data_IF_077898883237
#
_entry.id   IF_077898883237
#
_cell.length_a   1.000
_cell.length_b   1.000
_cell.length_c   1.000
_cell.angle_alpha   90.00
_cell.angle_beta   90.00
_cell.angle_gamma   90.00
#
_symmetry.space_group_name_H-M   'P 1'
#
loop_
_entity.id
_entity.type
_entity.pdbx_description
1 polymer ?
#
# COMPACT_ATOMS: atom_id res chain seq x y z
N UNK A 1 -14.55 -28.46 0.96
CA UNK A 1 -13.77 -26.85 0.56
C UNK A 1 -12.05 -27.37 0.26
N UNK A 2 -11.55 -27.56 -0.32
CA UNK A 2 -10.20 -27.66 -1.06
C UNK A 2 -9.41 -26.71 -0.41
N UNK A 3 -8.66 -27.20 0.19
CA UNK A 3 -7.09 -26.61 0.63
C UNK A 3 -6.78 -25.26 0.24
N UNK A 4 -6.76 -25.27 -1.60
CA UNK A 4 -6.58 -24.17 -2.20
C UNK A 4 -7.26 -22.99 -2.43
N UNK A 5 -9.26 -23.38 -2.25
CA UNK A 5 -10.42 -22.46 -2.53
C UNK A 5 -10.02 -21.79 -0.72
N UNK A 6 -10.12 -22.38 0.38
CA UNK A 6 -9.66 -21.88 1.56
C UNK A 6 -8.78 -20.48 1.59
N UNK A 7 -7.87 -21.19 1.08
CA UNK A 7 -6.52 -20.15 1.07
C UNK A 7 -6.72 -19.30 -0.34
N UNK A 8 -7.60 -19.00 -1.24
CA UNK A 8 -8.24 -18.22 -1.80
C UNK A 8 -9.17 -16.95 -1.39
N UNK A 9 -9.71 -17.57 -0.34
CA UNK A 9 -10.92 -16.70 0.15
C UNK A 9 -10.45 -16.15 1.28
N UNK A 10 -9.26 -16.70 2.43
CA UNK A 10 -8.73 -15.86 3.44
C UNK A 10 -7.54 -15.25 2.84
N UNK A 11 -7.22 -14.64 1.19
CA UNK A 11 -6.03 -14.33 0.75
C UNK A 11 -5.94 -12.83 0.99
N UNK A 12 -5.31 -12.46 1.73
CA UNK A 12 -5.29 -10.50 2.04
C UNK A 12 -3.90 -10.39 1.26
N UNK A 13 -3.48 -8.97 1.26
CA UNK A 13 -2.25 -8.24 0.40
C UNK A 13 -1.57 -8.38 1.75
N UNK A 14 -1.79 -7.78 2.85
CA UNK A 14 -0.67 -8.38 4.32
C UNK A 14 0.17 -7.17 3.92
N UNK A 15 1.59 -7.82 3.92
CA UNK A 15 2.65 -7.03 4.13
C UNK A 15 3.19 -6.70 2.81
N UNK A 16 2.28 -7.87 1.48
CA UNK A 16 3.48 -7.96 0.27
C UNK A 16 3.00 -6.11 -0.58
N UNK A 17 3.30 -6.38 -1.87
CA UNK A 17 3.36 -5.42 -2.72
C UNK A 17 1.82 -5.68 -3.53
N UNK A 18 1.40 -4.41 -4.46
CA UNK A 18 -0.09 -4.72 -4.73
C UNK A 18 0.37 -5.76 -6.09
N UNK A 19 1.83 -6.10 -6.38
CA UNK A 19 1.98 -6.73 -7.49
C UNK A 19 2.37 -8.15 -7.22
N UNK A 20 2.63 -8.28 -5.71
CA UNK A 20 2.48 -9.77 -4.98
C UNK A 20 1.47 -10.55 -5.13
N UNK A 21 0.55 -9.63 -4.58
CA UNK A 21 -0.49 -9.82 -4.01
C UNK A 21 -1.38 -10.08 -5.45
N UNK A 22 -1.05 -9.20 -6.36
CA UNK A 22 -2.02 -9.97 -7.70
C UNK A 22 -1.31 -11.38 -8.27
N UNK A 23 0.14 -11.55 -8.01
CA UNK A 23 0.34 -12.75 -8.75
C UNK A 23 -0.01 -13.57 -7.91
N UNK A 24 -0.39 -13.91 -6.47
CA UNK A 24 -0.81 -15.01 -5.18
C UNK A 24 -2.34 -14.91 -5.98
N UNK A 25 -3.04 -14.03 -6.45
CA UNK A 25 -4.32 -14.03 -6.50
C UNK A 25 -4.67 -14.73 -7.88
N UNK A 26 -4.01 -14.36 -8.55
CA UNK A 26 -4.12 -15.06 -9.74
C UNK A 26 -3.27 -16.71 -10.13
N UNK A 27 -2.26 -17.16 -9.04
CA UNK A 27 -1.84 -18.36 -8.97
C UNK A 27 -3.29 -18.93 -8.24
N UNK A 28 -3.70 -18.40 -6.96
CA UNK A 28 -5.07 -18.91 -6.76
C UNK A 28 -6.35 -19.18 -7.10
N UNK A 29 -6.86 -18.30 -8.07
CA UNK A 29 -7.84 -18.02 -8.66
C UNK A 29 -8.37 -19.27 -9.41
N UNK A 30 -7.40 -19.85 -9.92
CA UNK A 30 -7.22 -21.12 -10.81
C UNK A 30 -8.51 -22.19 -10.20
N UNK A 31 -8.01 -21.93 -8.89
CA UNK A 31 -8.79 -23.44 -8.36
C UNK A 31 -10.06 -22.32 -7.56
N UNK A 32 -10.61 -21.45 -7.64
CA UNK A 32 -11.22 -20.78 -7.56
C UNK A 32 -12.27 -20.50 -8.31
N UNK A 33 -12.48 -20.98 -9.62
CA UNK A 33 -13.15 -20.83 -10.83
C UNK A 33 -14.86 -20.84 -10.62
N UNK A 34 -15.10 -21.20 -9.71
CA UNK A 34 -16.61 -21.33 -8.93
C UNK A 34 -16.99 -20.04 -8.19
N UNK A 35 -16.01 -19.73 -7.51
CA UNK A 35 -15.90 -18.52 -6.47
C UNK A 35 -16.07 -16.89 -6.96
N UNK A 36 -15.13 -16.64 -7.88
CA UNK A 36 -15.08 -15.62 -8.81
C UNK A 36 -15.29 -15.73 -10.38
N UNK A 37 -16.47 -15.57 -10.95
CA UNK A 37 -16.71 -16.09 -12.16
C UNK A 37 -16.86 -14.96 -12.95
N UNK A 38 -17.59 -13.68 -13.25
CA UNK A 38 -17.36 -12.21 -13.56
C UNK A 38 -15.88 -11.74 -13.23
N UNK A 39 -15.23 -10.73 -13.68
CA UNK A 39 -14.77 -9.73 -13.70
C UNK A 39 -14.58 -8.78 -12.64
N UNK A 40 -16.16 -8.61 -12.91
CA UNK A 40 -16.25 -7.43 -11.28
C UNK A 40 -16.30 -8.17 -9.84
N UNK A 41 -16.99 -10.05 -10.16
CA UNK A 41 -16.27 -10.48 -8.70
C UNK A 41 -15.21 -10.41 -8.49
N UNK A 42 -14.31 -10.88 -9.15
CA UNK A 42 -12.92 -10.95 -9.27
C UNK A 42 -12.42 -9.22 -8.28
N UNK A 43 -12.94 -8.45 -9.33
CA UNK A 43 -12.79 -7.10 -8.35
C UNK A 43 -13.03 -6.59 -7.13
N UNK A 44 -14.41 -7.02 -6.50
CA UNK A 44 -14.96 -7.07 -5.31
C UNK A 44 -13.71 -7.68 -4.19
N UNK A 45 -13.23 -9.14 -5.00
CA UNK A 45 -12.37 -10.26 -3.99
C UNK A 45 -11.31 -9.81 -3.88
N UNK A 46 -10.83 -8.95 -4.79
CA UNK A 46 -9.15 -8.83 -4.97
C UNK A 46 -9.09 -7.75 -4.08
N UNK A 47 -10.49 -6.36 -3.85
CA UNK A 47 -10.67 -5.17 -3.01
C UNK A 47 -10.41 -5.58 -1.78
N UNK A 48 -11.81 -6.42 -1.76
CA UNK A 48 -11.99 -7.01 -0.03
C UNK A 48 -10.44 -7.50 1.02
N UNK A 49 -9.52 -7.81 0.01
CA UNK A 49 -8.15 -8.41 0.30
C UNK A 49 -7.36 -7.23 -0.04
N UNK A 50 -7.56 -5.80 -0.30
CA UNK A 50 -6.61 -5.07 -0.66
C UNK A 50 -6.42 -4.19 1.10
N UNK A 51 -5.02 -3.67 1.46
CA UNK A 51 -4.80 -3.00 2.89
C UNK A 51 -5.98 -1.95 2.77
N UNK A 52 -6.45 -1.57 4.12
CA UNK A 52 -7.43 -0.63 4.15
C UNK A 52 -6.96 0.56 3.76
N UNK A 53 -6.00 1.25 3.76
CA UNK A 53 -5.38 2.84 3.11
C UNK A 53 -5.15 2.62 1.88
N UNK A 54 -5.27 1.87 0.98
CA UNK A 54 -5.44 1.66 -0.45
C UNK A 54 -7.17 1.04 -0.83
N UNK A 55 -7.85 0.03 0.04
CA UNK A 55 -9.15 0.25 -0.14
C UNK A 55 -10.32 1.32 -0.39
N UNK A 56 -9.78 2.63 0.50
CA UNK A 56 -10.48 4.07 1.00
C UNK A 56 -10.14 4.56 -0.62
N UNK A 57 -9.07 4.15 -1.47
CA UNK A 57 -8.81 5.16 -2.41
C UNK A 57 -9.44 4.22 -3.51
N UNK A 58 -9.56 3.29 -3.50
CA UNK A 58 -10.13 2.25 -4.96
C UNK A 58 -11.30 1.49 -4.82
N UNK A 59 -12.33 1.48 -3.39
CA UNK A 59 -13.73 0.89 -3.43
C UNK A 59 -14.70 2.13 -4.01
N UNK A 60 -14.36 3.36 -3.98
CA UNK A 60 -15.32 4.53 -4.24
C UNK A 60 -15.30 4.38 -6.04
N UNK A 61 -14.29 3.97 -6.87
CA UNK A 61 -14.18 4.06 -8.13
C UNK A 61 -15.10 3.04 -8.43
N UNK A 62 -15.37 1.67 -8.12
CA UNK A 62 -16.26 0.52 -8.58
C UNK A 62 -15.70 0.10 -9.53
N UNK A 63 -14.42 -0.08 -9.95
CA UNK A 63 -14.10 -0.95 -11.52
C UNK A 63 -14.40 -1.93 -11.51
N UNK A 64 -15.13 -2.13 -13.16
CA UNK A 64 -15.37 -3.57 -13.24
C UNK A 64 -14.26 -4.74 -14.00
N UNK A 65 -13.65 -3.35 -14.29
CA UNK A 65 -12.33 -4.86 -15.05
C UNK A 65 -11.45 -5.01 -14.34
N UNK A 66 -10.84 -5.97 -13.88
CA UNK A 66 -9.50 -6.48 -13.00
C UNK A 66 -8.37 -6.24 -13.40
N UNK A 67 -7.77 -5.18 -14.59
CA UNK A 67 -6.75 -5.31 -15.19
C UNK A 67 -6.61 -3.72 -14.64
N UNK A 68 -7.65 -2.78 -14.80
CA UNK A 68 -7.81 -1.22 -14.56
C UNK A 68 -8.03 -1.59 -13.06
N UNK A 69 -8.35 -1.79 -12.01
CA UNK A 69 -8.25 -2.38 -10.89
C UNK A 69 -7.59 -2.63 -10.12
N UNK A 70 -6.42 -3.47 -10.94
CA UNK A 70 -5.10 -3.61 -10.37
C UNK A 70 -3.74 -2.12 -10.43
N UNK A 71 -4.36 -2.02 -12.20
CA UNK A 71 -2.90 -0.95 -12.16
C UNK A 71 -3.60 0.17 -11.09
N UNK A 72 -4.70 0.55 -10.88
CA UNK A 72 -5.16 1.61 -10.04
C UNK A 72 -4.54 1.66 -8.47
N UNK A 73 -4.68 -0.27 -8.26
CA UNK A 73 -4.25 -0.32 -6.74
C UNK A 73 -2.50 0.49 -6.80
N UNK A 74 -2.17 -0.19 -7.75
CA UNK A 74 -0.43 -0.46 -7.86
C UNK A 74 0.06 0.79 -7.54
N UNK A 75 -0.85 2.08 -8.54
CA UNK A 75 -1.10 3.36 -8.69
C UNK A 75 -0.85 3.85 -7.06
N UNK A 76 -1.96 3.83 -6.55
CA UNK A 76 -2.22 4.03 -5.13
C UNK A 76 -1.42 3.47 -3.74
N UNK A 77 -0.72 2.42 -4.26
CA UNK A 77 0.28 2.29 -3.37
C UNK A 77 1.79 2.93 -3.72
N UNK A 78 1.96 3.41 -4.61
CA UNK A 78 3.11 4.10 -5.12
C UNK A 78 2.78 5.61 -4.80
N UNK A 79 1.92 6.00 -4.69
CA UNK A 79 1.49 7.46 -4.02
C UNK A 79 1.24 7.36 -2.55
N UNK A 80 1.20 6.18 -1.96
CA UNK A 80 1.13 5.94 -0.45
C UNK A 80 2.38 5.68 -0.03
N UNK A 81 3.00 5.22 -0.48
CA UNK A 81 4.91 4.93 -0.70
C UNK A 81 5.33 6.47 -0.68
N UNK A 82 5.44 7.35 -1.36
CA UNK A 82 5.68 8.45 -1.78
C UNK A 82 5.52 9.67 -0.60
N UNK A 83 4.22 9.48 -0.21
CA UNK A 83 3.15 10.39 0.83
C UNK A 83 4.56 10.17 2.13
N UNK A 84 4.55 8.66 2.34
CA UNK A 84 5.44 9.01 4.07
C UNK A 84 6.34 8.95 3.30
N UNK A 85 7.50 8.63 2.46
CA UNK A 85 9.12 9.16 2.35
C UNK A 85 8.99 10.55 2.41
N UNK A 86 8.37 11.65 2.18
CA UNK A 86 8.19 13.11 1.79
C UNK A 86 7.52 13.58 3.40
N UNK A 87 7.07 12.75 4.11
CA UNK A 87 6.67 13.16 5.60
C UNK A 87 8.12 13.13 6.80
N UNK A 88 8.68 11.55 6.13
CA UNK A 88 9.95 11.51 6.87
C UNK A 88 11.00 12.35 6.42
N UNK A 89 11.47 13.01 5.51
CA UNK A 89 11.89 13.87 5.02
C UNK A 89 11.94 15.40 6.02
N UNK A 90 10.35 15.59 5.88
CA UNK A 90 10.70 16.79 6.50
C UNK A 90 10.16 16.63 7.78
N UNK A 91 10.08 15.26 8.83
CA UNK A 91 10.47 15.04 9.84
C UNK A 91 12.22 15.16 10.09
N UNK A 92 12.71 14.60 9.46
CA UNK A 92 14.10 14.85 9.39
C UNK A 92 14.89 15.98 8.94
N UNK A 93 14.08 17.17 8.17
CA UNK A 93 14.44 18.75 7.91
C UNK A 93 14.28 19.35 9.13
N UNK A 94 13.03 18.98 10.02
CA UNK A 94 12.78 19.99 11.46
C UNK A 94 13.55 19.39 12.35
N UNK A 95 13.92 18.41 12.61
CA UNK A 95 14.86 17.92 13.47
C UNK A 95 16.35 18.30 13.74
N UNK A 96 16.86 18.75 12.19
CA UNK A 96 17.89 19.49 12.11
C UNK A 96 17.88 21.24 12.80
N UNK A 97 16.43 21.69 12.22
CA UNK A 97 16.54 23.01 13.11
C UNK A 97 15.84 23.11 14.17
N UNK A 98 15.75 21.88 15.16
CA UNK A 98 15.61 22.34 16.50
C UNK A 98 17.15 21.46 17.41
N UNK A 99 18.17 21.55 16.59
CA UNK A 99 19.20 20.77 17.22
C UNK A 99 20.56 21.94 17.36
N UNK A 100 20.08 22.86 16.43
CA UNK A 100 21.08 23.96 16.72
C UNK A 100 21.10 25.70 17.33
N UNK A 101 20.50 25.68 18.74
CA UNK A 101 20.21 26.61 19.51
C UNK A 101 21.28 26.33 20.75
N UNK A 102 22.36 26.31 21.09
CA UNK A 102 23.43 26.51 21.87
C UNK A 102 24.68 26.53 21.45
N UNK A 103 25.97 27.70 21.71
CA UNK A 103 25.82 28.13 23.18
C UNK A 103 26.72 29.40 22.46
N UNK A 104 26.39 30.81 22.76
CA UNK A 104 27.24 31.59 22.97
C UNK A 104 28.14 31.80 23.66
N UNK A 105 29.16 32.64 23.02
CA UNK A 105 31.02 33.09 24.19
C UNK A 105 31.81 32.72 23.75
N UNK A 106 32.01 33.52 22.73
CA UNK A 106 33.43 34.14 22.21
C UNK A 106 34.00 34.85 23.58
N UNK A 107 34.96 34.39 24.35
CA UNK A 107 36.18 35.21 25.31
C UNK A 107 37.43 35.72 24.37
N UNK A 108 37.40 36.69 24.64
CA UNK A 108 38.78 37.33 24.12
C UNK A 108 39.50 37.42 25.25
N UNK A 109 40.56 36.91 25.14
CA UNK A 109 41.61 37.62 26.22
C UNK A 109 42.07 38.70 26.03
N UNK A 110 42.70 39.60 26.41
CA UNK A 110 43.15 40.19 26.14
C UNK A 110 43.65 41.48 27.63
N UNK A 111 45.25 41.53 27.53
CA UNK A 111 46.05 41.62 28.75
C UNK A 111 46.61 41.08 30.27
#
# INVERSE_FOLDING_TARGET
MDAQRKAFLNLVQGNKSVAEYEAEFLRLSRYARGIVRTDYERCVRFEDGLRDELRVLIAPQREREFAILVEKAKIAEEVKRSERQNRDKDRGRNKRNFGSSGSAGGFQKEA
#
